data_IF_099501131435
#
_entry.id   IF_099501131435
#
_cell.length_a   1.000
_cell.length_b   1.000
_cell.length_c   1.000
_cell.angle_alpha   90.00
_cell.angle_beta   90.00
_cell.angle_gamma   90.00
#
_symmetry.space_group_name_H-M   'P 1'
#
loop_
_entity.id
_entity.type
_entity.pdbx_description
1 polymer ?
#
# COMPACT_ATOMS: atom_id res chain seq x y z
N UNK A 1 63.90 -17.60 69.01
CA UNK A 1 62.81 -17.83 67.93
C UNK A 1 62.87 -16.40 67.01
N UNK A 2 62.98 -16.17 65.81
CA UNK A 2 63.17 -14.69 65.16
C UNK A 2 62.11 -14.37 64.00
N UNK A 3 62.06 -13.06 64.35
CA UNK A 3 61.20 -12.60 63.47
C UNK A 3 61.08 -12.31 61.81
N UNK A 4 60.43 -12.64 61.20
CA UNK A 4 60.11 -12.00 59.26
C UNK A 4 59.19 -11.96 59.54
N UNK A 5 58.13 -10.51 59.12
CA UNK A 5 57.12 -9.93 57.78
C UNK A 5 57.80 -10.35 57.08
N UNK A 6 57.33 -10.32 55.79
CA UNK A 6 57.20 -10.04 54.79
C UNK A 6 56.28 -10.23 53.81
N UNK A 7 55.11 -9.39 52.75
CA UNK A 7 54.64 -10.13 51.53
C UNK A 7 55.36 -10.10 50.31
N UNK A 8 54.41 -11.11 49.45
CA UNK A 8 54.98 -11.53 48.90
C UNK A 8 53.47 -12.39 48.20
N UNK A 9 52.47 -11.89 46.96
CA UNK A 9 52.98 -11.54 45.41
C UNK A 9 51.73 -11.10 45.06
N UNK A 10 51.62 -9.88 44.61
CA UNK A 10 50.43 -9.54 43.86
C UNK A 10 50.17 -10.16 42.33
N UNK A 11 49.16 -10.73 41.67
CA UNK A 11 48.61 -10.88 40.46
C UNK A 11 47.24 -10.14 40.22
N UNK A 12 47.79 -8.88 39.98
CA UNK A 12 46.53 -8.24 39.53
C UNK A 12 46.18 -8.61 37.53
N UNK A 13 45.23 -10.05 37.16
CA UNK A 13 45.20 -9.66 36.39
C UNK A 13 43.93 -9.03 35.88
N UNK A 14 44.51 -7.85 34.92
CA UNK A 14 44.39 -7.10 33.61
C UNK A 14 43.77 -7.09 32.73
N UNK A 15 41.82 -7.80 32.97
CA UNK A 15 41.64 -8.21 31.71
C UNK A 15 41.53 -7.01 30.85
N UNK A 16 41.92 -7.00 30.05
CA UNK A 16 42.08 -5.66 28.84
C UNK A 16 40.95 -6.40 28.12
N UNK A 17 39.34 -5.97 28.93
CA UNK A 17 38.32 -6.38 27.64
C UNK A 17 38.64 -5.23 26.56
N UNK A 18 39.00 -5.87 25.38
CA UNK A 18 38.70 -5.04 23.65
C UNK A 18 37.33 -4.58 23.68
N UNK A 19 36.98 -3.50 24.05
CA UNK A 19 35.77 -2.76 24.00
C UNK A 19 36.08 -2.73 22.45
N UNK A 20 35.61 -3.15 21.70
CA UNK A 20 35.30 -3.09 20.18
C UNK A 20 34.39 -1.72 19.90
N UNK A 21 34.59 -0.96 19.63
CA UNK A 21 33.51 0.60 19.16
C UNK A 21 33.23 -0.21 18.05
N UNK A 22 32.00 -0.28 18.48
CA UNK A 22 31.36 -0.10 17.01
C UNK A 22 30.86 0.86 16.79
N UNK A 23 31.78 1.45 15.89
CA UNK A 23 31.58 2.97 14.92
C UNK A 23 29.97 2.56 14.74
N UNK A 24 28.43 2.93 15.49
CA UNK A 24 27.64 3.41 15.40
C UNK A 24 27.31 4.40 14.39
N UNK A 25 27.86 3.86 12.84
CA UNK A 25 27.81 4.94 11.53
C UNK A 25 26.16 5.73 12.03
N UNK A 26 25.72 6.80 12.73
CA UNK A 26 24.96 7.52 13.09
C UNK A 26 24.25 8.19 11.62
N UNK A 27 23.16 7.02 11.07
CA UNK A 27 22.25 6.95 10.29
C UNK A 27 21.87 8.23 10.62
N UNK A 28 22.28 9.79 10.36
CA UNK A 28 21.20 10.90 9.77
C UNK A 28 20.52 10.66 9.17
N UNK A 29 19.25 9.98 9.42
CA UNK A 29 17.84 10.08 8.31
C UNK A 29 18.03 11.15 7.64
N UNK A 30 18.87 11.46 6.53
CA UNK A 30 18.32 12.50 5.15
C UNK A 30 17.05 11.72 4.82
N UNK A 31 15.99 12.67 4.73
CA UNK A 31 14.79 11.98 4.30
C UNK A 31 14.87 12.54 3.00
N UNK A 32 15.84 11.12 2.23
CA UNK A 32 15.78 10.99 1.05
C UNK A 32 14.88 10.54 0.60
N UNK A 33 13.24 10.67 0.73
CA UNK A 33 11.41 10.68 0.07
C UNK A 33 11.60 11.83 -0.99
N UNK A 34 11.67 11.57 -1.99
CA UNK A 34 11.49 12.89 -3.32
C UNK A 34 10.00 12.94 -3.39
N UNK A 35 9.05 13.77 -2.77
CA UNK A 35 7.96 14.00 -2.60
C UNK A 35 7.36 14.64 -4.44
N UNK A 36 6.76 14.20 -5.09
CA UNK A 36 5.95 14.90 -5.85
C UNK A 36 5.17 16.05 -5.69
N UNK A 37 4.86 16.61 -5.60
CA UNK A 37 3.49 17.54 -5.16
C UNK A 37 3.24 18.59 -6.92
N UNK A 38 1.82 18.46 -6.72
CA UNK A 38 1.22 19.61 -7.64
C UNK A 38 1.23 20.65 -7.68
N UNK A 39 1.95 20.75 -8.86
CA UNK A 39 2.09 22.58 -9.46
C UNK A 39 0.72 23.10 -9.17
N UNK A 40 -0.18 22.82 -9.58
CA UNK A 40 -1.49 23.14 -9.35
C UNK A 40 -2.20 23.72 -8.04
N UNK A 41 -2.40 24.68 -7.80
CA UNK A 41 -3.26 25.16 -6.02
C UNK A 41 -4.54 24.32 -6.27
N UNK A 42 -4.81 23.87 -4.94
CA UNK A 42 -5.99 22.69 -4.58
C UNK A 42 -6.90 24.32 -4.45
N UNK A 43 -8.53 23.85 -4.88
CA UNK A 43 -9.34 24.51 -5.27
C UNK A 43 -10.08 24.53 -3.89
N UNK A 44 -10.34 24.87 -2.68
CA UNK A 44 -11.26 24.28 -2.05
C UNK A 44 -12.40 24.59 -2.48
N UNK A 45 -13.24 25.67 -2.82
CA UNK A 45 -15.06 25.96 -3.00
C UNK A 45 -15.19 25.10 -4.12
N UNK A 46 -14.43 24.84 -5.36
CA UNK A 46 -14.85 24.08 -6.50
C UNK A 46 -14.74 22.48 -5.98
N UNK A 47 -13.96 22.27 -4.96
CA UNK A 47 -14.44 20.89 -4.78
C UNK A 47 -15.26 20.62 -3.73
N UNK A 48 -15.69 21.78 -2.76
CA UNK A 48 -16.84 21.37 -1.91
C UNK A 48 -18.19 21.87 -2.49
N UNK A 49 -18.64 22.20 -3.69
CA UNK A 49 -19.35 22.51 -4.98
C UNK A 49 -19.72 21.40 -5.51
N UNK A 50 -18.75 20.68 -6.13
CA UNK A 50 -18.76 19.34 -6.67
C UNK A 50 -19.12 18.20 -5.53
N UNK A 51 -19.23 18.00 -4.49
CA UNK A 51 -19.64 17.45 -3.53
C UNK A 51 -20.57 17.82 -3.06
N UNK A 52 -21.26 19.17 -3.07
CA UNK A 52 -22.57 19.71 -2.80
C UNK A 52 -23.43 18.44 -3.24
N UNK A 53 -24.59 18.46 -2.44
CA UNK A 53 -26.12 17.29 -2.33
C UNK A 53 -26.65 17.54 -4.10
N UNK A 54 -27.15 16.58 -4.65
CA UNK A 54 -27.77 16.35 -6.04
C UNK A 54 -29.02 15.61 -5.80
N UNK A 55 -29.46 14.76 -6.76
CA UNK A 55 -30.48 14.18 -6.81
C UNK A 55 -30.09 12.73 -7.64
N UNK A 56 -28.74 12.66 -7.93
CA UNK A 56 -27.95 11.28 -8.45
C UNK A 56 -27.53 10.24 -7.91
N UNK A 57 -27.29 9.10 -7.83
CA UNK A 57 -26.66 7.80 -7.06
C UNK A 57 -25.35 7.83 -8.25
N UNK A 58 -24.34 7.21 -7.51
CA UNK A 58 -23.53 6.39 -8.53
C UNK A 58 -23.50 4.47 -7.44
N UNK A 59 -23.57 3.86 -8.06
CA UNK A 59 -23.78 2.23 -7.85
C UNK A 59 -22.56 1.28 -8.29
N UNK A 60 -21.52 0.35 -7.82
CA UNK A 60 -20.62 0.21 -7.81
C UNK A 60 -20.12 -1.51 -7.46
N UNK A 61 -19.27 -2.09 -7.99
CA UNK A 61 -18.82 -3.21 -7.35
C UNK A 61 -17.40 -3.29 -7.53
N UNK A 62 -16.77 -3.48 -6.26
CA UNK A 62 -15.61 -3.96 -6.50
C UNK A 62 -15.22 -5.54 -6.34
N UNK A 63 -13.78 -5.98 -6.97
CA UNK A 63 -13.70 -7.32 -7.63
C UNK A 63 -12.35 -7.34 -8.09
N UNK A 64 -11.79 -8.48 -7.37
CA UNK A 64 -10.48 -8.55 -8.09
C UNK A 64 -10.47 -9.74 -8.86
N UNK A 65 -9.94 -10.24 -9.73
CA UNK A 65 -9.48 -11.82 -10.50
C UNK A 65 -8.18 -12.06 -10.19
N UNK A 66 -7.86 -12.96 -9.70
CA UNK A 66 -6.38 -13.93 -9.32
C UNK A 66 -6.48 -14.85 -10.60
N UNK A 67 -5.33 -15.32 -10.78
CA UNK A 67 -5.22 -16.48 -11.78
C UNK A 67 -4.34 -17.26 -11.02
N UNK A 68 -4.85 -18.55 -10.62
CA UNK A 68 -4.45 -19.88 -10.37
C UNK A 68 -3.81 -20.75 -11.11
N UNK A 69 -2.94 -21.50 -10.77
CA UNK A 69 -2.92 -22.78 -11.37
C UNK A 69 -3.85 -23.42 -12.17
N UNK A 70 -5.09 -23.46 -11.76
CA UNK A 70 -6.24 -24.33 -12.04
C UNK A 70 -7.37 -23.33 -13.00
N UNK A 71 -6.84 -22.08 -13.29
CA UNK A 71 -8.13 -21.14 -14.10
C UNK A 71 -8.81 -20.08 -12.75
N UNK A 72 -8.98 -19.02 -13.77
CA UNK A 72 -8.90 -17.47 -12.93
C UNK A 72 -10.17 -17.45 -12.04
N UNK A 73 -9.91 -16.89 -11.14
CA UNK A 73 -11.20 -16.59 -9.66
C UNK A 73 -11.55 -15.40 -9.60
N UNK A 74 -12.76 -14.93 -9.36
CA UNK A 74 -12.82 -13.32 -8.94
C UNK A 74 -13.22 -13.44 -7.52
N UNK A 75 -13.08 -12.66 -6.74
CA UNK A 75 -13.14 -12.55 -5.75
C UNK A 75 -13.75 -11.21 -5.67
N UNK A 76 -15.03 -10.87 -4.70
CA UNK A 76 -15.81 -9.89 -4.46
C UNK A 76 -15.37 -9.08 -3.29
N UNK A 77 -14.84 -7.53 -3.13
CA UNK A 77 -14.41 -6.92 -2.15
C UNK A 77 -15.28 -6.75 -1.20
N UNK A 78 -15.57 -6.99 -0.26
CA UNK A 78 -16.11 -7.01 1.26
C UNK A 78 -15.34 -5.85 2.23
N UNK A 79 -16.12 -5.38 3.12
CA UNK A 79 -16.04 -4.27 3.92
C UNK A 79 -14.85 -3.44 3.20
N UNK A 80 -14.40 -3.16 2.36
CA UNK A 80 -13.85 -2.24 2.06
C UNK A 80 -14.38 -0.28 2.06
N UNK A 81 -13.16 0.15 1.99
CA UNK A 81 -13.91 1.74 1.76
C UNK A 81 -13.24 2.07 0.55
N UNK A 82 -14.96 2.78 -0.36
CA UNK A 82 -14.44 2.97 -1.50
C UNK A 82 -14.64 4.86 -1.55
N UNK A 83 -13.11 4.93 -1.74
CA UNK A 83 -12.97 6.65 -1.81
C UNK A 83 -13.36 7.20 -3.34
N UNK A 84 -14.34 7.93 -2.87
CA UNK A 84 -15.00 9.31 -4.17
C UNK A 84 -14.23 10.83 -3.71
N UNK A 85 -13.46 10.92 -4.85
CA UNK A 85 -12.95 12.73 -5.16
C UNK A 85 -13.72 13.32 -6.40
N UNK A 86 -13.97 14.63 -5.97
CA UNK A 86 -14.48 15.28 -7.10
C UNK A 86 -13.61 15.08 -7.91
N UNK A 87 -13.08 15.15 -9.20
CA UNK A 87 -12.23 15.20 -10.15
C UNK A 87 -11.65 17.31 -10.46
N UNK A 88 -11.15 17.68 -9.80
CA UNK A 88 -10.20 19.02 -9.71
C UNK A 88 -9.22 19.09 -10.62
N UNK A 89 -8.56 20.44 -11.28
CA UNK A 89 -7.25 20.13 -11.69
C UNK A 89 -6.60 19.68 -11.08
N UNK A 90 -6.54 19.69 -9.44
CA UNK A 90 -5.44 19.31 -8.25
C UNK A 90 -5.33 17.89 -8.80
N UNK A 91 -6.75 17.53 -8.30
CA UNK A 91 -6.75 15.84 -8.55
C UNK A 91 -5.81 15.59 -10.17
N UNK A 92 -5.71 15.99 -11.39
CA UNK A 92 -5.51 15.57 -12.47
C UNK A 92 -4.42 15.55 -12.38
N UNK A 93 -3.52 16.75 -11.98
CA UNK A 93 -2.10 16.62 -11.87
C UNK A 93 -1.13 15.41 -10.93
N UNK A 94 -2.32 15.68 -9.72
CA UNK A 94 -1.46 14.46 -8.55
C UNK A 94 -2.15 13.19 -8.93
N UNK A 95 -2.60 12.58 -10.42
CA UNK A 95 -2.74 11.44 -10.71
C UNK A 95 -1.57 11.20 -11.67
N UNK A 96 -1.33 12.39 -12.50
CA UNK A 96 -0.32 12.35 -12.93
C UNK A 96 1.17 12.03 -12.80
N UNK A 97 1.40 13.02 -11.53
CA UNK A 97 2.74 12.79 -10.86
C UNK A 97 2.11 11.30 -9.84
N UNK A 98 1.53 10.62 -9.95
CA UNK A 98 1.66 8.99 -9.27
C UNK A 98 1.67 8.09 -10.29
N UNK A 99 1.80 8.75 -11.81
CA UNK A 99 2.29 7.41 -12.34
C UNK A 99 3.65 7.59 -12.44
N UNK A 100 4.23 8.54 -12.06
CA UNK A 100 5.94 8.81 -12.03
C UNK A 100 6.67 7.91 -10.78
N UNK A 101 5.47 7.45 -9.70
CA UNK A 101 6.16 7.08 -8.73
C UNK A 101 6.76 5.95 -8.87
N UNK A 102 8.35 6.20 -7.82
CA UNK A 102 9.26 4.83 -7.84
C UNK A 102 9.57 4.07 -6.35
N UNK A 103 8.92 3.17 -6.01
CA UNK A 103 8.99 3.07 -4.62
C UNK A 103 10.57 2.75 -4.20
N UNK A 104 11.29 2.57 -5.50
CA UNK A 104 12.93 1.53 -5.53
C UNK A 104 13.33 3.13 -4.70
N UNK A 105 13.09 3.99 -5.64
CA UNK A 105 14.26 5.32 -5.44
C UNK A 105 13.53 6.21 -4.10
N UNK A 106 12.41 5.78 -3.79
CA UNK A 106 11.74 6.91 -2.70
C UNK A 106 10.94 7.83 -3.36
N UNK A 107 10.53 7.69 -4.46
CA UNK A 107 9.76 8.72 -5.33
C UNK A 107 8.43 8.69 -4.91
N UNK A 108 7.65 9.02 -4.49
CA UNK A 108 6.24 8.94 -4.14
C UNK A 108 5.36 10.16 -4.64
N UNK A 109 3.97 10.50 -5.19
CA UNK A 109 3.14 11.45 -5.36
C UNK A 109 2.97 11.48 -3.73
N UNK A 110 2.42 13.05 -3.58
CA UNK A 110 1.83 13.47 -2.16
C UNK A 110 0.53 14.29 -2.66
N UNK A 111 -0.27 13.58 -2.24
CA UNK A 111 -1.76 14.54 -2.37
C UNK A 111 -1.91 15.19 -0.86
N UNK A 112 -2.44 16.20 -1.03
CA UNK A 112 -2.17 17.50 0.44
C UNK A 112 -3.18 16.97 1.04
N UNK A 113 -3.33 17.36 2.28
CA UNK A 113 -4.15 16.96 3.68
C UNK A 113 -5.28 17.59 3.37
N UNK A 114 -5.15 18.97 3.21
CA UNK A 114 -6.30 19.65 2.65
C UNK A 114 -7.28 19.04 1.87
N UNK A 115 -6.45 18.57 0.69
CA UNK A 115 -7.48 18.14 -0.70
C UNK A 115 -8.00 16.33 -0.75
N UNK A 116 -7.74 16.30 0.45
CA UNK A 116 -7.96 14.54 0.94
C UNK A 116 -9.07 14.94 1.87
N UNK A 117 -8.99 15.78 2.64
CA UNK A 117 -11.22 16.05 3.45
C UNK A 117 -11.93 16.07 2.31
N UNK A 118 -11.76 16.67 1.04
CA UNK A 118 -13.14 16.70 0.09
C UNK A 118 -12.78 15.69 -0.69
N UNK A 119 -13.28 14.21 0.13
CA UNK A 119 -13.91 12.65 -0.46
C UNK A 119 -15.36 12.69 0.27
N UNK A 120 -16.20 11.96 -0.30
CA UNK A 120 -16.62 10.75 0.26
C UNK A 120 -16.10 9.24 0.39
N UNK A 121 -17.21 8.32 1.24
CA UNK A 121 -16.52 7.32 1.70
C UNK A 121 -18.17 6.50 1.65
N UNK A 122 -17.35 5.56 1.29
CA UNK A 122 -19.31 4.31 1.01
C UNK A 122 -18.24 2.96 1.43
N UNK A 123 -18.55 2.02 2.24
CA UNK A 123 -18.10 0.94 2.45
C UNK A 123 -18.41 -0.22 1.72
N UNK A 124 -17.83 -1.36 0.97
CA UNK A 124 -18.96 -2.19 0.05
C UNK A 124 -18.88 -3.26 1.05
N UNK A 125 -20.14 -3.87 0.72
CA UNK A 125 -21.06 -5.06 1.33
C UNK A 125 -20.38 -6.65 0.83
N UNK A 126 -20.98 -7.75 1.18
CA UNK A 126 -20.07 -9.09 1.74
C UNK A 126 -20.09 -9.21 -0.26
N UNK A 127 -20.90 -9.00 -1.29
CA UNK A 127 -20.53 -8.81 -2.30
C UNK A 127 -20.00 -7.68 -3.52
N UNK A 128 -19.35 -7.23 -2.37
CA UNK A 128 -18.61 -6.20 -3.33
C UNK A 128 -18.77 -4.68 -3.51
N UNK A 129 -20.68 -4.65 -3.55
CA UNK A 129 -21.04 -3.18 -3.96
C UNK A 129 -21.05 -2.20 -3.02
N UNK A 130 -21.18 -1.03 -3.52
CA UNK A 130 -21.51 0.23 -2.38
C UNK A 130 -22.15 1.02 -3.09
N UNK A 131 -22.46 2.12 -2.78
CA UNK A 131 -23.42 3.47 -3.39
C UNK A 131 -22.97 4.95 -2.58
N UNK A 132 -23.06 5.76 -3.66
CA UNK A 132 -23.04 7.31 -3.26
C UNK A 132 -24.35 7.80 -3.58
N UNK A 133 -25.04 8.18 -2.50
CA UNK A 133 -26.11 8.76 -2.76
C UNK A 133 -26.03 10.31 -3.00
N UNK A 134 -26.74 10.78 -3.39
CA UNK A 134 -26.70 12.12 -3.55
C UNK A 134 -25.73 13.13 -4.58
N UNK A 135 -25.57 12.69 -5.32
CA UNK A 135 -24.89 13.21 -6.17
C UNK A 135 -24.76 14.24 -6.77
N UNK A 136 -24.17 14.85 -6.95
CA UNK A 136 -24.70 16.08 -8.40
C UNK A 136 -23.80 15.94 -9.63
N UNK A 137 -24.74 16.50 -10.85
CA UNK A 137 -23.94 15.76 -12.05
C UNK A 137 -22.38 16.98 -11.53
N UNK A 138 -21.45 15.82 -12.35
CA UNK A 138 -20.22 16.17 -12.35
C UNK A 138 -19.16 14.75 -12.50
N UNK A 139 -17.76 14.77 -12.81
CA UNK A 139 -17.21 14.07 -12.59
C UNK A 139 -16.00 13.54 -11.38
N UNK A 140 -16.19 12.54 -11.47
CA UNK A 140 -15.93 11.70 -10.15
C UNK A 140 -14.52 10.76 -10.02
N UNK A 141 -13.71 10.60 -9.45
CA UNK A 141 -12.79 9.88 -9.15
C UNK A 141 -13.04 8.62 -8.00
N UNK A 142 -13.42 7.61 -8.24
CA UNK A 142 -13.07 6.55 -7.58
C UNK A 142 -11.85 5.32 -7.22
N UNK A 143 -11.77 5.73 -5.79
CA UNK A 143 -10.62 4.90 -5.66
C UNK A 143 -10.79 3.34 -4.60
N UNK A 144 -10.05 2.43 -4.33
CA UNK A 144 -10.20 1.43 -3.22
C UNK A 144 -8.95 0.85 -2.99
N UNK A 145 -8.62 0.22 -2.12
CA UNK A 145 -7.20 -0.53 -1.74
C UNK A 145 -7.80 -2.18 -1.28
N UNK A 146 -7.26 -2.81 -2.11
CA UNK A 146 -8.35 -4.28 -2.00
C UNK A 146 -6.90 -5.03 -1.55
N UNK A 147 -7.03 -5.65 -0.46
CA UNK A 147 -6.22 -6.53 -0.06
C UNK A 147 -6.12 -8.11 -0.44
N UNK A 148 -5.33 -8.59 -0.64
CA UNK A 148 -5.01 -9.97 -1.21
C UNK A 148 -3.96 -10.73 -0.96
N UNK A 149 -4.09 -12.02 -0.52
CA UNK A 149 -3.16 -12.74 -0.33
C UNK A 149 -2.71 -13.96 -1.17
N UNK A 150 -1.37 -14.58 -1.55
CA UNK A 150 -1.10 -15.56 -2.30
C UNK A 150 0.03 -16.28 -1.34
N UNK A 151 -0.43 -17.74 -1.65
CA UNK A 151 0.11 -18.69 -1.05
C UNK A 151 0.21 -19.57 -1.67
N UNK A 152 1.68 -20.14 -1.45
CA UNK A 152 2.59 -20.81 -2.53
C UNK A 152 3.46 -22.16 -1.56
N UNK A 153 4.23 -23.05 -2.61
CA UNK A 153 5.02 -23.85 -1.99
C UNK A 153 6.03 -24.04 -3.22
N UNK A 154 7.29 -24.36 -2.63
CA UNK A 154 8.73 -24.41 -3.02
C UNK A 154 9.23 -25.54 -3.29
N UNK A 155 9.66 -25.86 -3.59
CA UNK A 155 10.71 -27.31 -3.25
C UNK A 155 12.04 -26.94 -3.11
N UNK A 156 12.81 -26.70 -1.90
CA UNK A 156 13.24 -26.56 -1.44
C UNK A 156 14.70 -27.21 -1.36
N UNK A 157 15.71 -27.27 -1.98
CA UNK A 157 16.82 -28.21 -1.83
C UNK A 157 17.18 -28.56 -0.35
N UNK A 158 17.69 -29.91 0.29
CA UNK A 158 18.08 -30.21 1.38
C UNK A 158 19.37 -30.65 2.06
N UNK A 159 19.63 -31.63 0.63
CA UNK A 159 20.66 -32.20 0.74
C UNK A 159 20.88 -33.56 -0.68
N UNK A 160 21.76 -34.06 -0.67
CA UNK A 160 21.74 -35.29 -1.77
C UNK A 160 22.56 -36.88 -0.42
N UNK A 161 22.19 -37.73 -1.59
CA UNK A 161 22.78 -38.70 -0.92
C UNK A 161 22.99 -39.87 -2.20
N UNK A 162 24.42 -40.15 -2.09
CA UNK A 162 24.46 -40.50 -3.82
C UNK A 162 24.34 -40.10 -5.05
N UNK A 163 23.12 -40.67 -5.71
CA UNK A 163 22.94 -39.52 -6.69
C UNK A 163 21.30 -39.40 -6.65
N UNK A 164 21.15 -39.04 -5.70
CA UNK A 164 19.83 -38.64 -5.13
C UNK A 164 19.48 -37.52 -4.55
N UNK A 165 18.92 -36.56 -4.87
CA UNK A 165 18.74 -34.89 -4.41
C UNK A 165 17.50 -35.14 -3.70
N UNK A 166 17.24 -34.06 -2.04
CA UNK A 166 16.07 -34.77 -1.72
C UNK A 166 15.82 -33.14 -1.58
N UNK A 167 14.58 -33.08 -1.54
CA UNK A 167 13.78 -31.25 -1.73
C UNK A 167 12.65 -31.53 -0.48
N UNK A 168 12.47 -30.76 0.32
CA UNK A 168 11.45 -29.97 0.84
C UNK A 168 10.61 -29.44 1.12
N UNK A 169 9.10 -29.31 1.26
CA UNK A 169 8.21 -28.25 1.30
C UNK A 169 8.21 -27.10 1.94
N UNK A 170 8.66 -25.99 0.97
CA UNK A 170 8.65 -24.85 1.65
C UNK A 170 7.27 -23.65 1.46
N UNK A 171 6.69 -23.41 2.21
CA UNK A 171 5.51 -22.87 2.64
C UNK A 171 5.70 -21.59 2.33
N UNK A 172 4.77 -20.31 1.25
CA UNK A 172 4.69 -18.63 1.55
C UNK A 172 3.92 -18.33 1.58
N UNK A 173 3.87 -17.34 2.04
CA UNK A 173 2.55 -16.63 2.10
C UNK A 173 2.72 -15.57 1.79
N UNK A 174 2.53 -14.41 0.40
CA UNK A 174 2.50 -13.41 0.45
C UNK A 174 1.51 -12.09 0.19
N UNK A 175 1.26 -11.11 0.95
CA UNK A 175 0.45 -9.91 1.26
C UNK A 175 0.78 -8.98 0.52
N UNK A 176 -0.24 -8.32 -0.03
CA UNK A 176 -0.20 -7.76 -1.41
C UNK A 176 -1.78 -6.57 -1.21
N UNK A 177 -1.33 -5.48 -1.99
CA UNK A 177 -2.75 -4.59 -1.62
C UNK A 177 -2.64 -3.91 -2.88
N UNK A 178 -3.84 -4.51 -4.06
CA UNK A 178 -3.72 -4.17 -5.38
C UNK A 178 -4.99 -2.65 -5.16
N UNK A 179 -4.50 -1.31 -5.32
CA UNK A 179 -5.60 -0.17 -5.90
C UNK A 179 -6.20 -0.47 -7.27
N UNK A 180 -7.43 -0.34 -6.74
CA UNK A 180 -8.28 0.09 -8.48
C UNK A 180 -8.91 0.97 -8.31
N UNK A 181 -9.09 1.89 -8.99
CA UNK A 181 -9.68 3.05 -9.74
C UNK A 181 -10.48 3.25 -10.94
N UNK A 182 -10.94 3.98 -11.05
CA UNK A 182 -12.10 4.62 -12.15
C UNK A 182 -12.32 6.15 -12.25
N UNK A 183 -12.67 6.51 -13.39
CA UNK A 183 -13.40 8.31 -13.32
C UNK A 183 -14.91 7.53 -13.64
N UNK A 184 -15.80 8.38 -13.37
CA UNK A 184 -17.48 8.28 -13.35
C UNK A 184 -17.76 9.58 -13.95
N UNK A 185 -18.55 9.98 -14.64
CA UNK A 185 -19.29 11.02 -15.07
C UNK A 185 -20.56 10.65 -15.19
N UNK A 186 -21.68 11.69 -13.82
CA UNK A 186 -22.75 12.10 -14.07
C UNK A 186 -23.44 13.38 -14.75
N UNK A 187 -24.07 12.88 -15.50
CA UNK A 187 -24.45 14.13 -17.23
C UNK A 187 -25.68 14.75 -16.58
N UNK A 188 -26.62 14.01 -15.80
CA UNK A 188 -27.87 14.75 -16.11
C UNK A 188 -28.22 14.47 -14.25
N UNK A 189 -28.93 15.51 -13.40
CA UNK A 189 -28.98 14.95 -12.36
C UNK A 189 -30.39 14.25 -12.02
N UNK A 190 -30.44 13.25 -10.70
CA UNK A 190 -31.13 12.14 -10.69
C UNK A 190 -31.07 11.16 -11.26
N UNK A 191 -29.36 10.88 -12.52
CA UNK A 191 -29.47 10.12 -12.82
C UNK A 191 -28.66 9.22 -11.98
N UNK A 192 -28.59 7.59 -12.49
CA UNK A 192 -27.91 6.27 -11.66
C UNK A 192 -27.00 6.03 -12.27
N UNK A 193 -25.49 6.44 -11.95
CA UNK A 193 -24.52 6.00 -12.89
C UNK A 193 -23.62 4.35 -12.32
N UNK A 194 -23.24 3.92 -13.20
CA UNK A 194 -22.65 2.38 -12.57
C UNK A 194 -21.02 2.38 -12.75
N UNK A 195 -20.76 1.62 -12.08
CA UNK A 195 -19.25 1.84 -11.67
C UNK A 195 -18.49 0.60 -11.55
N UNK A 196 -18.00 -0.16 -12.09
CA UNK A 196 -17.09 -1.41 -11.96
C UNK A 196 -15.70 -1.36 -11.59
N UNK A 197 -15.04 -1.50 -10.10
CA UNK A 197 -13.86 -1.24 -10.03
C UNK A 197 -13.41 -2.58 -9.77
N UNK A 198 -12.60 -3.12 -11.39
CA UNK A 198 -12.39 -4.52 -11.43
C UNK A 198 -10.94 -4.32 -11.83
N UNK A 199 -10.13 -5.77 -11.39
CA UNK A 199 -8.57 -5.63 -11.70
C UNK A 199 -8.54 -7.19 -11.99
N UNK A 200 -8.16 -7.52 -13.42
CA UNK A 200 -7.33 -8.42 -13.48
C UNK A 200 -5.98 -8.82 -13.24
N UNK A 201 -5.35 -9.62 -12.37
CA UNK A 201 -3.60 -9.45 -11.80
C UNK A 201 -3.55 -10.58 -12.59
N UNK A 202 -2.13 -10.32 -12.89
CA UNK A 202 -1.53 -11.19 -13.70
C UNK A 202 -0.26 -11.84 -12.91
N UNK A 203 -0.12 -13.10 -13.06
CA UNK A 203 0.46 -13.70 -11.68
C UNK A 203 1.93 -13.29 -12.18
N UNK A 204 2.57 -12.31 -11.49
CA UNK A 204 4.37 -12.65 -11.39
C UNK A 204 4.65 -13.64 -12.07
N UNK A 205 4.83 -14.09 -13.30
CA UNK A 205 5.80 -15.49 -13.31
C UNK A 205 7.46 -15.19 -12.74
N UNK A 206 7.83 -15.07 -11.62
CA UNK A 206 8.72 -15.47 -10.89
C UNK A 206 10.12 -15.97 -12.35
#
# INVERSE_FOLDING_TARGET
MKNRTKNLLLLFLIFFTSVTVHAQVGRTSSNDTIKLKSTVPFDEEFAKLALSEGKSTIKGRVSLTLPPADGAKTFYGSNLIVYLFPVTPYLLDFLELRKQEDPKRLKFAFLSPTSWKYRLEATSNGQGEFAFYHMKPGKYYLEVYFPWQYTGSDNKYVGSEGNTDYYEKEYFSNKYEQMLSKMVEIKKDGATEKAKLHKFVVGRRR
#
